data_IF_875377827698
#
_entry.id   IF_875377827698
#
_cell.length_a   1.000
_cell.length_b   1.000
_cell.length_c   1.000
_cell.angle_alpha   90.00
_cell.angle_beta   90.00
_cell.angle_gamma   90.00
#
_symmetry.space_group_name_H-M   'P 1'
#
loop_
_entity.id
_entity.type
_entity.pdbx_description
1 polymer ?
#
# COMPACT_ATOMS: atom_id res chain seq x y z
N UNK A 1 -6.45 9.49 -11.45
CA UNK A 1 -7.10 10.34 -10.34
C UNK A 1 -8.33 9.82 -10.18
N UNK A 2 -8.76 10.09 -8.46
CA UNK A 2 -8.85 9.58 -7.84
C UNK A 2 -10.66 10.11 -7.55
N UNK A 3 -11.86 9.92 -8.40
CA UNK A 3 -13.44 11.04 -7.52
C UNK A 3 -14.06 10.67 -6.69
N UNK A 4 -14.20 11.12 -5.86
CA UNK A 4 -14.87 10.82 -4.24
C UNK A 4 -16.42 11.29 -4.25
N UNK A 5 -17.41 11.21 -4.01
CA UNK A 5 -18.76 10.74 -3.70
C UNK A 5 -18.97 10.33 -2.35
N UNK A 6 -19.15 11.77 -1.19
CA UNK A 6 -19.30 11.41 0.17
C UNK A 6 -20.96 11.18 0.42
N UNK A 7 -21.09 10.13 1.46
CA UNK A 7 -22.26 10.05 2.20
C UNK A 7 -22.34 10.96 3.55
N UNK A 8 -22.27 11.73 3.44
CA UNK A 8 -22.25 12.53 5.01
C UNK A 8 -23.31 12.09 6.27
N UNK A 9 -24.15 11.63 5.92
CA UNK A 9 -25.61 11.43 6.94
C UNK A 9 -24.62 9.85 7.58
N UNK A 10 -24.08 8.67 7.14
CA UNK A 10 -23.18 7.88 7.37
C UNK A 10 -21.57 7.75 7.56
N UNK A 11 -21.41 9.28 7.32
CA UNK A 11 -20.03 9.44 7.65
C UNK A 11 -18.61 8.69 6.63
N UNK A 12 -19.19 7.97 5.64
CA UNK A 12 -18.55 7.67 4.40
C UNK A 12 -18.40 8.25 3.15
N UNK A 13 -18.44 7.14 2.32
CA UNK A 13 -17.84 7.54 0.88
C UNK A 13 -17.79 6.35 -0.23
N UNK A 14 -18.36 6.99 -1.16
CA UNK A 14 -18.02 6.02 -2.53
C UNK A 14 -16.68 6.35 -3.63
N UNK A 15 -15.29 5.96 -3.61
CA UNK A 15 -14.76 6.49 -4.34
C UNK A 15 -14.33 5.44 -5.66
N UNK A 16 -14.40 6.07 -6.64
CA UNK A 16 -13.65 5.58 -8.19
C UNK A 16 -12.52 5.96 -8.88
N UNK A 17 -11.62 5.35 -9.16
CA UNK A 17 -10.47 5.50 -9.21
C UNK A 17 -10.07 4.35 -10.86
N UNK A 18 -10.64 5.09 -11.91
CA UNK A 18 -10.29 4.50 -13.12
C UNK A 18 -8.87 5.15 -13.76
N UNK A 19 -8.37 3.79 -14.70
CA UNK A 19 -6.99 3.76 -14.94
C UNK A 19 -6.66 3.25 -16.39
N UNK A 20 -5.89 4.06 -17.54
CA UNK A 20 -5.37 2.81 -18.17
C UNK A 20 -3.47 2.63 -18.18
N UNK A 21 -2.73 1.98 -18.40
CA UNK A 21 -1.88 1.62 -18.47
C UNK A 21 -1.31 0.50 -19.20
N UNK A 22 -0.26 1.04 -20.19
CA UNK A 22 -0.01 -0.27 -21.02
C UNK A 22 -1.13 -0.99 -21.72
N UNK A 23 -1.28 -2.61 -21.20
CA UNK A 23 -2.17 -3.26 -21.80
C UNK A 23 -3.05 -2.95 -20.95
N UNK A 24 -3.78 -2.66 -19.67
CA UNK A 24 -4.34 -2.45 -18.91
C UNK A 24 -5.53 -1.49 -18.68
N UNK A 25 -6.75 -1.51 -18.82
CA UNK A 25 -7.70 -0.48 -18.69
C UNK A 25 -9.02 -0.96 -18.08
N UNK A 26 -9.44 -0.41 -16.95
CA UNK A 26 -10.33 -0.33 -15.89
C UNK A 26 -10.56 0.47 -15.18
N UNK A 27 -11.04 -0.24 -14.04
CA UNK A 27 -11.30 1.23 -12.80
C UNK A 27 -11.71 0.41 -11.06
N UNK A 28 -11.33 0.92 -9.73
CA UNK A 28 -11.54 0.41 -9.10
C UNK A 28 -12.60 1.22 -8.46
N UNK A 29 -13.79 0.67 -7.82
CA UNK A 29 -15.08 1.25 -6.92
C UNK A 29 -14.76 0.63 -6.01
N UNK A 30 -14.61 2.12 -5.22
CA UNK A 30 -14.16 1.57 -3.35
C UNK A 30 -15.14 2.46 -2.15
N UNK A 31 -15.82 1.70 -1.64
CA UNK A 31 -16.46 2.19 0.03
C UNK A 31 -15.82 2.09 0.84
N UNK A 32 -15.47 3.36 1.75
CA UNK A 32 -15.38 3.12 2.99
C UNK A 32 -16.33 3.91 4.41
N UNK A 33 -16.48 3.07 5.11
CA UNK A 33 -18.02 2.99 6.47
C UNK A 33 -17.11 2.66 7.16
N UNK A 34 -16.44 4.02 8.08
CA UNK A 34 -15.54 3.56 9.58
C UNK A 34 -16.69 3.39 10.46
N UNK A 35 -17.55 3.60 10.91
CA UNK A 35 -18.94 2.87 11.82
C UNK A 35 -19.61 1.71 11.50
N UNK A 36 -19.00 1.02 10.46
CA UNK A 36 -19.19 -0.59 10.20
C UNK A 36 -19.29 -1.58 11.42
N UNK A 37 -20.67 -2.25 11.52
CA UNK A 37 -19.98 -3.23 12.58
C UNK A 37 -20.68 -4.51 12.41
N UNK A 38 -19.94 -5.64 12.81
CA UNK A 38 -20.03 -6.98 12.29
C UNK A 38 -19.64 -6.93 10.72
N UNK A 39 -19.36 -6.13 9.46
CA UNK A 39 -18.89 -5.76 8.66
C UNK A 39 -18.01 -5.25 8.16
N UNK A 40 -17.32 -5.65 6.99
CA UNK A 40 -16.00 -4.83 7.03
C UNK A 40 -16.24 -3.17 6.52
N UNK A 41 -15.44 -1.97 7.07
CA UNK A 41 -15.68 -0.99 6.92
C UNK A 41 -15.36 -0.18 5.46
N UNK A 42 -14.42 -1.08 4.69
CA UNK A 42 -13.58 -1.48 3.40
C UNK A 42 -14.49 -2.22 2.70
N UNK A 43 -14.94 -1.88 1.15
CA UNK A 43 -15.51 -2.65 0.21
C UNK A 43 -14.72 -2.19 -1.24
N UNK A 44 -14.29 -3.44 -2.10
CA UNK A 44 -14.07 -2.72 -3.19
C UNK A 44 -14.15 -3.65 -4.69
N UNK A 45 -14.76 -2.94 -5.70
CA UNK A 45 -15.00 -3.99 -6.71
C UNK A 45 -13.53 -3.82 -7.55
N UNK A 46 -13.44 -4.30 -8.74
CA UNK A 46 -11.96 -3.92 -9.71
C UNK A 46 -12.75 -4.69 -11.14
N UNK A 47 -12.91 -3.39 -12.05
CA UNK A 47 -13.27 -3.94 -13.38
C UNK A 47 -12.35 -4.24 -14.47
N UNK A 48 -12.18 -4.94 -14.83
CA UNK A 48 -11.11 -4.62 -15.96
C UNK A 48 -12.04 -5.02 -17.66
N UNK A 49 -11.68 -4.14 -18.61
CA UNK A 49 -12.07 -3.93 -20.04
C UNK A 49 -10.80 -4.11 -20.86
N UNK A 50 -11.45 -4.49 -22.03
CA UNK A 50 -10.33 -4.72 -23.29
C UNK A 50 -9.94 -3.79 -23.77
N UNK A 51 -9.20 -3.29 -23.88
CA UNK A 51 -8.18 -2.02 -24.39
C UNK A 51 -8.58 -1.47 -25.65
N UNK A 52 -8.91 -2.08 -26.82
CA UNK A 52 -8.80 -2.24 -27.85
C UNK A 52 -10.68 -1.83 -28.18
N UNK A 53 -10.98 -2.34 -27.45
CA UNK A 53 -12.11 -2.28 -28.13
C UNK A 53 -13.55 -1.54 -26.45
N UNK A 54 -13.39 -1.86 -25.30
CA UNK A 54 -13.95 -1.06 -24.15
C UNK A 54 -14.35 -2.29 -23.80
N UNK A 55 -14.90 -3.40 -24.17
CA UNK A 55 -15.46 -4.76 -23.95
C UNK A 55 -15.38 -5.28 -22.37
N UNK A 56 -16.40 -4.95 -21.46
CA UNK A 56 -15.81 -5.53 -20.18
C UNK A 56 -15.02 -7.16 -20.17
N UNK A 57 -14.26 -7.33 -19.56
CA UNK A 57 -13.82 -8.85 -19.23
C UNK A 57 -14.41 -9.27 -17.68
N UNK A 58 -14.33 -8.45 -16.95
CA UNK A 58 -14.51 -8.74 -15.73
C UNK A 58 -14.96 -8.08 -14.41
N UNK A 59 -15.20 -8.30 -13.75
CA UNK A 59 -16.03 -7.63 -12.01
C UNK A 59 -15.67 -8.83 -11.50
N UNK A 60 -14.48 -8.13 -10.19
CA UNK A 60 -14.07 -8.96 -9.41
C UNK A 60 -14.29 -8.37 -7.86
N UNK A 61 -14.05 -9.30 -6.74
CA UNK A 61 -13.90 -8.41 -5.65
C UNK A 61 -12.47 -7.77 -5.17
N UNK A 62 -12.79 -6.59 -4.87
CA UNK A 62 -11.22 -5.77 -4.91
C UNK A 62 -10.47 -5.95 -3.44
N UNK A 63 -11.56 -5.94 -2.62
CA UNK A 63 -11.00 -6.49 -1.38
C UNK A 63 -9.75 -6.40 -1.15
N UNK A 64 -9.56 -8.02 -1.55
CA UNK A 64 -8.36 -8.82 -1.03
C UNK A 64 -7.07 -8.18 -2.17
N UNK A 65 -7.65 -7.51 -3.33
CA UNK A 65 -6.48 -6.88 -4.28
C UNK A 65 -5.59 -5.91 -3.87
N UNK A 66 -7.02 -5.24 -3.26
CA UNK A 66 -6.25 -3.68 -2.63
C UNK A 66 -5.59 -3.89 -1.07
N UNK A 67 -5.69 -5.03 -0.06
CA UNK A 67 -4.80 -5.70 0.80
C UNK A 67 -3.77 -5.99 0.27
N UNK A 68 -3.65 -6.68 -0.76
CA UNK A 68 -2.22 -7.06 -1.49
C UNK A 68 -1.49 -6.58 -1.89
N UNK A 69 -1.78 -5.64 -3.08
CA UNK A 69 -1.11 -4.94 -3.66
C UNK A 69 -0.43 -3.89 -2.70
N UNK A 70 -1.15 -3.45 -2.05
CA UNK A 70 -0.20 -2.12 -1.01
C UNK A 70 0.84 -2.62 -0.41
N UNK A 71 0.72 -4.02 0.43
CA UNK A 71 1.84 -4.25 0.66
C UNK A 71 3.13 -5.30 -0.48
N UNK A 72 2.58 -5.16 -1.37
CA UNK A 72 3.12 -5.72 -2.50
C UNK A 72 3.98 -4.00 -2.94
N UNK A 73 3.86 -3.37 -3.48
CA UNK A 73 4.68 -1.63 -3.49
C UNK A 73 5.34 -2.03 -2.36
N UNK A 74 4.94 -1.75 -1.15
CA UNK A 74 5.74 -1.24 -0.14
C UNK A 74 7.09 -2.19 -0.24
N UNK A 75 6.97 -3.78 -0.65
CA UNK A 75 7.84 -4.80 -0.38
C UNK A 75 8.75 -4.62 -2.01
N UNK A 76 8.58 -3.46 -3.24
CA UNK A 76 8.99 -3.50 -4.09
C UNK A 76 9.70 -2.57 -3.33
N UNK A 77 9.28 -1.11 -2.80
CA UNK A 77 10.15 -0.11 -2.55
C UNK A 77 11.25 -0.33 -1.45
N UNK A 78 10.77 -1.31 -0.48
CA UNK A 78 11.59 -1.97 0.32
C UNK A 78 13.29 -2.51 -0.84
N UNK A 79 12.66 -3.48 -1.49
CA UNK A 79 13.38 -4.37 -1.80
C UNK A 79 14.78 -3.35 -2.93
N UNK A 80 14.27 -1.84 -3.49
CA UNK A 80 15.06 -1.07 -3.30
C UNK A 80 16.28 0.18 -2.93
N UNK A 81 15.15 0.09 -1.35
CA UNK A 81 15.40 1.30 -0.62
C UNK A 81 16.24 1.16 0.23
N UNK A 82 15.75 -0.36 1.26
CA UNK A 82 16.38 -0.67 2.53
C UNK A 82 18.23 -1.16 1.81
N UNK A 83 18.50 -0.91 3.50
CA UNK A 83 19.86 -1.75 3.00
C UNK A 83 19.86 -3.50 2.83
N UNK A 84 20.89 -4.22 2.37
CA UNK A 84 20.66 -5.68 1.75
C UNK A 84 20.60 -6.32 2.64
N UNK A 85 21.08 -5.85 4.18
CA UNK A 85 21.58 -6.63 5.60
C UNK A 85 20.19 -6.50 6.44
N UNK A 86 19.56 -5.32 5.95
CA UNK A 86 18.07 -5.05 6.72
C UNK A 86 17.47 -6.54 7.26
N UNK A 87 17.42 -6.36 8.92
CA UNK A 87 16.72 -7.61 8.96
C UNK A 87 15.92 -7.80 10.65
N UNK A 88 15.88 -6.48 10.80
CA UNK A 88 14.81 -6.15 11.94
C UNK A 88 13.81 -4.80 11.58
N UNK A 89 12.49 -5.75 11.67
CA UNK A 89 11.39 -5.29 11.02
C UNK A 89 10.72 -4.39 12.33
N UNK A 90 10.33 -3.48 12.42
CA UNK A 90 9.28 -2.48 13.01
C UNK A 90 7.80 -2.37 12.45
N UNK A 91 6.57 -2.77 12.70
CA UNK A 91 5.16 -2.37 12.33
C UNK A 91 4.28 -1.97 13.26
N UNK A 92 4.13 -0.33 13.67
CA UNK A 92 3.40 0.47 13.95
C UNK A 92 1.82 0.44 13.24
N UNK A 93 0.69 -0.16 13.61
CA UNK A 93 -0.33 -0.54 13.37
C UNK A 93 -0.95 -2.20 13.56
N UNK A 94 -1.80 -2.54 13.81
CA UNK A 94 -2.52 -4.30 13.95
C UNK A 94 -3.59 -4.40 13.09
N UNK A 95 -3.65 -3.71 11.81
CA UNK A 95 -4.76 -4.11 10.74
C UNK A 95 -4.29 -4.82 9.79
N UNK A 96 -5.67 -4.49 8.79
CA UNK A 96 -5.27 -5.49 7.35
C UNK A 96 -3.75 -4.97 6.69
N UNK A 97 -3.59 -3.59 6.55
CA UNK A 97 -2.16 -3.25 6.19
C UNK A 97 -1.25 -3.99 6.78
N UNK A 98 -1.43 -3.82 7.63
CA UNK A 98 0.16 -4.36 8.95
C UNK A 98 0.25 -5.70 8.48
N UNK A 99 -0.63 -7.00 8.13
CA UNK A 99 -0.79 -8.00 7.86
C UNK A 99 -0.30 -8.14 6.17
N UNK A 100 -0.91 -7.27 5.62
CA UNK A 100 -0.40 -7.64 3.84
C UNK A 100 1.11 -6.86 3.96
N UNK A 101 1.72 -6.00 4.61
CA UNK A 101 2.96 -5.42 4.70
C UNK A 101 4.28 -6.36 5.39
N UNK A 102 3.48 -7.07 6.50
CA UNK A 102 3.91 -8.30 6.96
C UNK A 102 4.21 -9.61 6.40
N UNK A 103 3.65 -9.58 5.27
CA UNK A 103 3.59 -10.95 4.30
C UNK A 103 4.39 -10.59 3.51
N UNK A 104 4.27 -9.62 2.56
CA UNK A 104 4.54 -9.19 1.73
C UNK A 104 6.52 -8.89 1.84
N UNK A 105 6.47 -8.02 2.84
CA UNK A 105 7.76 -7.86 3.29
C UNK A 105 8.89 -9.41 3.53
N UNK A 106 8.33 -10.40 4.02
CA UNK A 106 8.87 -11.32 4.29
C UNK A 106 9.29 -11.92 2.83
N UNK A 107 8.79 -11.48 1.89
CA UNK A 107 9.12 -12.11 0.65
C UNK A 107 10.50 -11.46 -0.39
N UNK A 108 10.75 -10.37 0.60
CA UNK A 108 11.85 -9.96 -0.09
C UNK A 108 13.18 -9.34 0.68
N UNK A 109 12.74 -9.85 2.61
CA UNK A 109 13.77 -9.78 3.09
C UNK A 109 13.60 -10.96 4.40
N UNK A 110 14.72 -11.38 4.94
CA UNK A 110 15.01 -12.17 6.22
C UNK A 110 15.08 -11.60 7.28
N UNK A 111 13.99 -11.22 8.13
CA UNK A 111 13.49 -10.93 9.49
C UNK A 111 14.19 -11.85 10.52
N UNK A 112 15.19 -11.07 10.77
CA UNK A 112 15.35 -12.19 12.36
C UNK A 112 14.62 -11.71 13.70
N UNK A 113 13.87 -10.23 13.06
CA UNK A 113 13.24 -10.25 14.75
C UNK A 113 12.31 -9.10 13.96
N UNK A 114 10.97 -8.84 14.26
CA UNK A 114 9.34 -8.79 14.04
C UNK A 114 9.01 -8.21 15.15
N UNK A 115 8.59 -7.14 15.11
CA UNK A 115 7.96 -6.27 16.43
C UNK A 115 7.12 -5.47 15.83
N UNK A 116 5.66 -5.22 17.05
CA UNK A 116 4.74 -4.66 16.45
C UNK A 116 4.32 -4.07 17.88
N UNK A 117 3.75 -3.23 17.17
CA UNK A 117 3.42 -1.93 18.30
C UNK A 117 2.11 -1.29 17.58
N UNK A 118 0.42 -1.50 18.62
CA UNK A 118 -0.55 -0.85 18.02
C UNK A 118 -1.39 -0.75 19.76
N UNK A 119 -2.40 0.53 19.77
CA UNK A 119 -2.54 0.75 21.07
C UNK A 119 -3.58 -0.18 21.36
N UNK A 120 -3.93 -0.73 20.85
CA UNK A 120 -5.36 -1.93 21.33
C UNK A 120 -4.68 -3.45 21.29
N UNK A 121 -4.35 -4.04 19.96
CA UNK A 121 -4.49 -5.09 19.22
C UNK A 121 -2.97 -5.70 18.70
N UNK A 122 -2.22 -5.03 19.47
CA UNK A 122 -0.49 -5.77 19.50
C UNK A 122 -0.45 -6.87 19.48
N UNK A 123 -1.59 -7.58 20.81
CA UNK A 123 -1.43 -8.67 21.19
C UNK A 123 -1.70 -9.75 20.31
N UNK A 124 -2.92 -9.42 20.12
CA UNK A 124 -3.71 -10.57 19.14
C UNK A 124 -2.98 -11.07 17.96
N UNK A 125 -2.53 -9.40 17.10
CA UNK A 125 -1.90 -9.66 15.78
C UNK A 125 -0.49 -10.56 16.00
N UNK A 126 0.07 -10.26 17.39
CA UNK A 126 1.50 -11.17 17.56
C UNK A 126 1.36 -12.47 17.88
N UNK A 127 0.12 -12.95 18.60
CA UNK A 127 -0.07 -14.25 18.77
C UNK A 127 0.04 -14.92 16.99
N UNK A 128 -0.86 -13.97 16.24
CA UNK A 128 -1.73 -14.99 15.20
C UNK A 128 -0.44 -15.31 14.00
N UNK A 129 0.62 -14.11 14.11
CA UNK A 129 1.68 -13.75 13.04
C UNK A 129 3.38 -14.15 13.98
N UNK A 130 3.50 -14.63 14.76
CA UNK A 130 4.55 -15.32 15.75
C UNK A 130 5.91 -14.31 15.66
N UNK A 131 4.99 -12.60 16.62
CA UNK A 131 5.89 -11.33 16.26
C UNK A 131 5.79 -10.77 17.49
N UNK A 132 7.25 -10.57 17.59
CA UNK A 132 7.16 -9.93 19.34
C UNK A 132 6.53 -8.50 19.12
N UNK A 133 5.58 -8.41 20.95
CA UNK A 133 4.95 -7.24 21.01
C UNK A 133 5.36 -5.90 21.75
N UNK A 134 6.17 -4.81 21.13
CA UNK A 134 6.56 -3.96 21.50
C UNK A 134 5.70 -2.95 22.71
N UNK A 135 6.37 -2.61 23.94
CA UNK A 135 5.60 -1.73 24.66
C UNK A 135 5.54 -0.53 24.00
N UNK A 136 5.84 0.14 23.18
CA UNK A 136 5.85 1.40 23.36
C UNK A 136 6.19 1.26 21.45
N UNK A 137 5.72 2.46 20.54
CA UNK A 137 5.58 2.56 19.56
C UNK A 137 7.33 3.23 19.18
N UNK A 138 7.82 3.58 20.16
CA UNK A 138 9.69 3.81 20.28
C UNK A 138 10.27 2.43 20.24
N UNK A 139 9.93 1.69 21.21
CA UNK A 139 10.27 0.18 21.91
C UNK A 139 9.73 -0.30 20.36
N UNK A 140 9.09 -0.23 19.27
CA UNK A 140 9.37 -1.14 18.13
C UNK A 140 10.25 -0.59 17.32
N UNK A 141 10.21 0.91 17.29
CA UNK A 141 11.34 1.52 16.10
C UNK A 141 12.50 1.63 16.55
N UNK A 142 13.16 1.51 17.76
CA UNK A 142 14.66 1.87 18.11
C UNK A 142 14.93 0.80 17.56
N UNK A 143 16.45 0.83 16.86
CA UNK A 143 17.20 0.00 16.51
C UNK A 143 16.56 -1.10 15.20
N UNK A 144 15.19 -0.95 14.61
CA UNK A 144 14.77 -1.06 13.72
C UNK A 144 15.39 -0.94 12.18
N UNK A 145 15.73 -1.76 10.95
CA UNK A 145 16.40 -1.32 9.72
C UNK A 145 14.63 -0.67 8.83
N UNK A 146 13.80 -1.63 8.75
CA UNK A 146 12.44 -1.52 8.15
C UNK A 146 11.69 -0.78 9.29
N UNK A 147 10.72 0.37 8.83
CA UNK A 147 9.84 0.23 9.54
C UNK A 147 8.50 0.23 8.94
N UNK A 148 7.04 0.26 9.20
CA UNK A 148 5.79 -0.08 7.86
C UNK A 148 4.95 0.60 9.36
N UNK A 149 4.72 2.32 9.27
CA UNK A 149 3.59 2.87 9.39
C UNK A 149 2.06 2.48 8.75
N UNK A 150 1.31 2.20 9.70
CA UNK A 150 -0.08 1.31 9.14
C UNK A 150 -1.20 1.57 10.25
N UNK A 151 -1.64 2.67 9.96
CA UNK A 151 -2.23 2.94 11.51
C UNK A 151 -3.18 3.58 10.68
N UNK A 152 -4.17 3.83 11.44
CA UNK A 152 -5.58 5.57 11.64
C UNK A 152 -5.43 6.76 12.02
N UNK A 153 -3.97 6.84 12.41
CA UNK A 153 -3.87 8.13 13.09
C UNK A 153 -4.25 9.19 12.25
N UNK A 154 -4.74 10.18 12.96
CA UNK A 154 -4.66 11.06 12.26
C UNK A 154 -3.54 12.33 12.66
N UNK A 155 -2.59 12.03 13.60
CA UNK A 155 -1.46 12.92 14.39
C UNK A 155 -0.21 11.91 14.23
N UNK A 156 0.96 12.35 14.12
CA UNK A 156 2.42 11.81 14.04
C UNK A 156 1.94 10.92 15.07
N UNK A 157 2.74 9.47 14.74
CA UNK A 157 2.90 8.70 15.34
C UNK A 157 4.10 7.77 15.41
N UNK A 158 5.17 8.24 14.03
CA UNK A 158 6.62 7.67 14.37
C UNK A 158 7.36 9.08 13.90
N UNK A 159 8.04 9.22 15.11
CA UNK A 159 9.17 10.62 14.90
C UNK A 159 10.88 10.20 15.11
N UNK A 160 11.01 11.73 14.55
CA UNK A 160 12.17 11.69 13.85
C UNK A 160 13.49 11.64 15.02
N UNK A 161 13.08 11.50 16.36
CA UNK A 161 14.30 11.38 17.38
C UNK A 161 14.47 9.96 17.26
N UNK A 162 13.62 8.89 16.97
CA UNK A 162 13.53 7.47 17.18
C UNK A 162 14.07 7.03 15.74
N UNK A 163 14.98 7.61 15.31
CA UNK A 163 15.50 7.17 13.63
C UNK A 163 16.77 7.40 13.86
N UNK A 164 17.21 6.44 13.43
CA UNK A 164 19.15 5.70 12.97
C UNK A 164 19.25 5.99 11.92
N UNK A 165 20.44 6.29 11.29
CA UNK A 165 20.80 6.41 10.11
C UNK A 165 20.43 4.96 9.50
N UNK A 166 20.71 4.95 8.07
CA UNK A 166 20.04 3.72 6.76
C UNK A 166 18.75 2.71 7.38
N UNK A 167 18.16 3.52 8.10
CA UNK A 167 16.65 2.89 8.06
C UNK A 167 15.77 2.91 6.98
N UNK A 168 14.64 2.22 6.83
CA UNK A 168 13.79 2.44 5.40
C UNK A 168 12.52 2.32 6.32
N UNK A 169 11.36 3.41 5.58
CA UNK A 169 10.18 3.50 6.27
C UNK A 169 9.34 3.26 5.18
N UNK A 170 8.02 2.74 5.10
CA UNK A 170 6.68 2.28 4.53
C UNK A 170 5.87 3.04 5.30
N UNK A 171 5.37 3.90 4.86
CA UNK A 171 4.40 4.90 5.33
C UNK A 171 2.88 4.52 4.43
N UNK A 172 2.01 4.20 4.74
CA UNK A 172 0.67 3.80 4.50
C UNK A 172 -0.54 4.36 5.08
N UNK A 173 -0.36 5.02 6.00
CA UNK A 173 -2.06 5.40 6.53
C UNK A 173 -2.21 6.77 6.06
N UNK A 174 -2.68 7.71 6.47
CA UNK A 174 -3.18 9.02 6.42
C UNK A 174 -2.98 9.63 5.10
N UNK A 175 -3.94 8.73 3.99
CA UNK A 175 -4.38 9.14 2.80
C UNK A 175 -5.25 10.22 2.59
N UNK A 176 -4.86 11.12 3.41
CA UNK A 176 -5.90 12.78 3.74
C UNK A 176 -4.71 13.49 3.64
N UNK A 177 -4.98 14.84 3.04
CA UNK A 177 -4.37 15.76 2.92
C UNK A 177 -4.12 16.81 4.58
N UNK A 178 -5.47 16.28 5.10
CA UNK A 178 -5.15 16.80 6.63
C UNK A 178 -4.96 15.84 7.74
N UNK A 179 -4.58 14.81 7.32
CA UNK A 179 -3.74 13.67 8.15
C UNK A 179 -2.16 13.12 8.27
N UNK A 180 -2.16 13.34 9.19
CA UNK A 180 -0.38 12.39 9.49
C UNK A 180 0.28 11.78 10.20
N UNK A 181 1.29 10.52 9.84
CA UNK A 181 1.52 9.66 10.70
C UNK A 181 3.25 10.10 10.80
N UNK A 182 3.54 10.77 10.22
CA UNK A 182 4.98 11.20 10.08
C UNK A 182 5.13 12.53 11.26
N UNK A 183 5.84 12.56 11.95
CA UNK A 183 6.44 14.37 12.33
C UNK A 183 7.49 14.86 11.56
N UNK A 184 7.34 16.25 11.85
CA UNK A 184 8.47 17.30 10.48
C UNK A 184 10.03 16.65 11.27
N UNK A 185 10.31 16.15 11.59
CA UNK A 185 11.84 15.66 11.96
C UNK A 185 12.05 14.44 11.07
N UNK A 186 11.54 13.35 10.77
CA UNK A 186 10.97 12.41 10.19
C UNK A 186 10.67 12.86 8.80
N UNK A 187 9.91 13.61 7.93
CA UNK A 187 10.06 14.11 6.92
C UNK A 187 11.34 15.09 6.56
N UNK A 188 11.94 15.43 7.77
CA UNK A 188 13.35 16.06 7.11
C UNK A 188 14.51 15.40 7.36
N UNK A 189 14.38 14.47 7.53
CA UNK A 189 15.69 13.00 7.55
C UNK A 189 15.70 12.62 6.81
N UNK A 190 14.39 11.88 6.34
CA UNK A 190 13.83 10.91 5.07
C UNK A 190 14.04 11.68 3.63
N UNK A 191 14.74 11.08 2.67
CA UNK A 191 14.05 10.95 1.22
C UNK A 191 12.98 10.13 1.24
N UNK A 192 12.37 11.42 0.86
CA UNK A 192 11.28 10.77 0.27
C UNK A 192 10.66 10.13 -1.04
N UNK A 193 10.04 9.61 -1.21
CA UNK A 193 9.92 8.65 -2.97
C UNK A 193 8.42 7.92 -2.32
N UNK A 194 7.67 8.29 -3.26
CA UNK A 194 5.95 8.49 -3.49
C UNK A 194 5.78 7.34 -4.65
N UNK A 195 4.29 6.60 -5.11
CA UNK A 195 4.05 6.06 -6.00
C UNK A 195 3.31 6.98 -7.07
N UNK A 196 2.97 8.31 -7.34
CA UNK A 196 2.73 9.07 -8.02
C UNK A 196 2.67 10.51 -7.20
N UNK A 197 3.46 11.48 -7.78
CA UNK A 197 3.78 12.83 -7.40
C UNK A 197 2.52 13.70 -7.62
N UNK A 198 1.46 13.34 -8.31
CA UNK A 198 0.55 14.23 -8.14
C UNK A 198 -0.31 13.69 -7.76
N UNK A 199 -0.98 12.50 -7.38
CA UNK A 199 -1.56 11.69 -6.21
C UNK A 199 -1.00 11.90 -4.74
N UNK A 200 0.02 11.50 -4.59
CA UNK A 200 0.47 11.91 -3.21
C UNK A 200 0.38 13.77 -2.57
N UNK A 201 1.07 14.41 -3.75
CA UNK A 201 1.10 15.52 -3.24
C UNK A 201 -0.58 16.20 -2.85
N UNK A 202 -1.51 15.77 -3.23
CA UNK A 202 -3.17 15.97 -3.29
C UNK A 202 -3.68 15.52 -2.27
N UNK A 203 -3.11 14.28 -2.14
CA UNK A 203 -4.00 12.95 -0.81
C UNK A 203 -2.85 12.49 0.17
N UNK A 204 -1.87 13.24 0.68
CA UNK A 204 -1.05 13.02 2.23
C UNK A 204 -0.71 14.08 2.64
N UNK A 205 -1.23 14.63 3.70
CA UNK A 205 -0.70 15.47 4.17
C UNK A 205 0.47 15.00 5.30
N UNK A 206 1.33 14.21 5.12
CA UNK A 206 2.88 14.13 5.13
C UNK A 206 3.73 14.56 3.93
N UNK A 207 3.24 13.99 2.93
CA UNK A 207 4.06 14.56 1.65
C UNK A 207 3.20 16.19 1.59
N UNK A 208 2.39 16.56 1.71
CA UNK A 208 2.34 18.35 1.85
C UNK A 208 3.36 18.77 3.34
N UNK A 209 3.17 18.37 3.97
CA UNK A 209 4.44 19.22 4.54
C UNK A 209 6.05 18.98 4.43
N UNK A 210 5.87 17.68 4.13
CA UNK A 210 7.51 17.41 3.51
C UNK A 210 8.10 18.44 2.44
N UNK A 211 6.74 18.83 1.78
CA UNK A 211 7.09 20.05 0.66
C UNK A 211 8.43 19.39 -0.73
N UNK A 212 8.87 18.38 -0.85
CA UNK A 212 9.60 17.89 -1.56
C UNK A 212 9.42 16.44 -1.86
N UNK A 213 9.05 15.78 -2.91
CA UNK A 213 9.54 14.39 -3.71
C UNK A 213 10.52 14.15 -4.35
N UNK A 214 11.46 13.37 -3.67
CA UNK A 214 13.04 12.87 -4.47
C UNK A 214 12.80 12.09 -6.09
N UNK A 215 12.07 10.91 -5.98
CA UNK A 215 11.51 10.16 -6.93
C UNK A 215 10.19 9.67 -6.65
N UNK A 216 9.64 9.11 -8.28
CA UNK A 216 8.19 8.38 -7.51
C UNK A 216 9.64 6.41 -7.94
N UNK A 217 8.85 5.40 -7.34
CA UNK A 217 9.01 4.69 -7.20
C UNK A 217 9.55 3.69 -8.53
N UNK A 218 8.52 3.91 -9.30
CA UNK A 218 8.41 3.49 -10.71
C UNK A 218 9.79 3.82 -11.37
N UNK A 219 10.11 5.43 -11.07
CA UNK A 219 11.11 5.73 -11.47
C UNK A 219 12.96 4.61 -11.22
N UNK A 220 12.45 4.94 -10.03
CA UNK A 220 13.54 3.74 -9.24
C UNK A 220 13.77 2.49 -9.74
N UNK A 221 12.34 1.70 -9.81
CA UNK A 221 12.25 0.47 -10.76
C UNK A 221 13.18 0.62 -12.31
N UNK A 222 12.74 1.18 -12.57
CA UNK A 222 13.07 1.61 -14.08
C UNK A 222 14.27 2.19 -14.36
N UNK A 223 14.76 1.96 -13.60
CA UNK A 223 16.65 2.46 -13.48
C UNK A 223 16.76 4.12 -13.61
N UNK A 224 15.31 5.04 -13.81
CA UNK A 224 15.91 6.54 -14.08
C UNK A 224 16.20 7.25 -13.08
N UNK A 225 15.97 6.78 -12.02
CA UNK A 225 16.58 7.63 -10.68
C UNK A 225 17.13 6.69 -9.78
N UNK A 226 18.15 7.22 -9.17
CA UNK A 226 18.59 6.17 -8.30
C UNK A 226 18.06 6.20 -7.18
N UNK A 227 17.80 4.64 -6.34
CA UNK A 227 17.40 4.71 -4.91
C UNK A 227 18.16 4.70 -3.86
N UNK A 228 18.57 4.04 -2.89
CA UNK A 228 19.18 3.85 -2.12
C UNK A 228 20.66 4.77 -2.26
N UNK A 229 21.56 5.80 -1.84
CA UNK A 229 22.78 5.96 -2.76
C UNK A 229 23.59 5.89 -1.56
N UNK A 230 23.24 5.70 -0.10
CA UNK A 230 24.64 5.38 1.01
C UNK A 230 23.74 4.21 2.04
N UNK A 231 24.63 3.68 2.88
CA UNK A 231 24.38 3.04 4.28
C UNK A 231 23.56 4.04 5.34
N UNK A 232 24.18 5.16 5.18
CA UNK A 232 23.08 6.37 6.29
C UNK A 232 21.92 6.74 6.15
N UNK A 233 21.93 6.93 4.50
CA UNK A 233 20.44 7.46 3.98
C UNK A 233 19.20 6.95 5.04
N UNK A 234 18.46 7.88 5.70
CA UNK A 234 16.88 7.37 5.80
C UNK A 234 16.24 7.34 4.56
N UNK A 235 15.26 6.17 3.72
CA UNK A 235 14.31 6.35 3.22
C UNK A 235 13.35 6.17 3.69
N UNK A 236 12.15 7.49 2.86
CA UNK A 236 10.97 6.92 3.15
C UNK A 236 10.26 6.48 1.88
N UNK A 237 9.46 5.54 2.09
CA UNK A 237 8.31 5.50 1.04
C UNK A 237 7.33 5.92 1.18
N UNK A 238 6.43 6.74 0.63
CA UNK A 238 4.73 6.94 1.01
C UNK A 238 3.60 6.82 0.01
N UNK A 239 3.07 5.95 0.34
CA UNK A 239 1.85 5.27 -0.33
C UNK A 239 0.91 5.73 0.35
N UNK A 240 -0.40 6.03 -1.17
CA UNK A 240 -1.33 6.74 -1.09
C UNK A 240 -2.39 5.31 -2.10
N UNK A 241 -1.87 4.62 -2.60
CA UNK A 241 -2.72 3.93 -3.41
C UNK A 241 -2.86 4.30 -5.04
N UNK A 242 -2.25 4.07 -5.95
CA UNK A 242 -2.75 3.96 -7.15
C UNK A 242 -3.32 3.57 -8.07
N UNK A 243 -4.55 3.69 -8.74
CA UNK A 243 -5.33 3.01 -9.70
C UNK A 243 -4.69 1.72 -10.39
N UNK A 244 -3.57 2.26 -11.09
CA UNK A 244 -2.54 1.32 -11.69
C UNK A 244 -2.18 0.09 -11.52
N UNK A 245 -1.98 -0.20 -9.54
CA UNK A 245 -1.95 -1.13 -8.78
C UNK A 245 -2.77 -2.22 -9.24
N UNK A 246 -3.86 -1.72 -8.62
CA UNK A 246 -4.99 -2.04 -8.36
C UNK A 246 -5.67 -3.04 -9.92
N UNK A 247 -5.20 -2.47 -10.96
CA UNK A 247 -5.49 -3.10 -12.18
C UNK A 247 -4.43 -3.69 -12.84
N UNK A 248 -3.10 -4.00 -12.24
CA UNK A 248 -2.02 -4.62 -12.06
C UNK A 248 -2.13 -6.23 -11.75
N UNK A 249 -2.63 -5.88 -10.56
CA UNK A 249 -3.10 -7.16 -9.81
C UNK A 249 -4.00 -7.79 -10.55
N UNK A 250 -5.72 -6.71 -10.59
CA UNK A 250 -6.60 -7.52 -11.04
C UNK A 250 -6.46 -8.42 -12.39
N UNK A 251 -5.40 -7.93 -13.03
CA UNK A 251 -4.96 -8.82 -14.33
C UNK A 251 -4.01 -9.97 -13.68
N UNK A 252 -3.11 -10.08 -12.94
CA UNK A 252 -2.41 -11.01 -12.81
C UNK A 252 -3.86 -12.03 -12.28
N UNK A 253 -4.68 -11.78 -11.83
CA UNK A 253 -5.67 -12.53 -11.18
C UNK A 253 -6.44 -13.52 -11.86
N UNK A 254 -7.22 -12.71 -12.98
CA UNK A 254 -7.53 -12.76 -14.21
C UNK A 254 -7.09 -13.62 -14.99
N UNK A 255 -5.94 -13.19 -15.54
CA UNK A 255 -5.11 -14.21 -15.96
C UNK A 255 -4.93 -15.72 -15.14
N UNK A 256 -4.49 -15.72 -14.43
CA UNK A 256 -4.35 -17.04 -13.43
C UNK A 256 -5.62 -17.57 -13.24
N UNK A 257 -6.65 -17.18 -13.12
CA UNK A 257 -8.14 -17.68 -12.92
C UNK A 257 -8.83 -18.57 -14.36
N UNK A 258 -8.35 -17.85 -15.64
CA UNK A 258 -8.42 -18.49 -17.06
C UNK A 258 -7.62 -19.48 -17.31
N UNK A 259 -6.26 -19.38 -17.08
CA UNK A 259 -5.94 -20.37 -16.89
C UNK A 259 -5.68 -22.05 -15.78
N UNK A 260 -6.30 -21.67 -15.09
CA UNK A 260 -6.87 -22.64 -13.80
C UNK A 260 -8.35 -23.13 -14.55
N UNK A 261 -9.16 -22.55 -15.01
CA UNK A 261 -10.19 -23.07 -15.61
C UNK A 261 -9.78 -24.11 -16.75
N UNK A 262 -10.19 -25.34 -15.86
CA UNK A 262 -10.16 -26.69 -17.09
C UNK A 262 -11.14 -26.49 -18.26
N UNK A 263 -10.12 -26.35 -19.71
CA UNK A 263 -10.97 -25.94 -21.44
C UNK A 263 -12.24 -26.96 -21.21
N UNK A 264 -13.27 -26.52 -21.15
CA UNK A 264 -14.58 -26.97 -21.40
C UNK A 264 -14.45 -26.63 -22.83
N UNK A 265 -13.58 -27.57 -23.57
CA UNK A 265 -13.87 -28.17 -24.33
C UNK A 265 -15.89 -28.31 -24.56
N UNK A 266 -16.30 -27.34 -25.26
CA UNK A 266 -17.45 -27.40 -25.82
C UNK A 266 -18.46 -26.06 -25.98
N UNK A 267 -19.04 -25.69 -27.37
CA UNK A 267 -19.63 -25.13 -27.93
C UNK A 267 -19.15 -23.33 -27.66
N UNK A 268 -18.49 -22.78 -28.24
CA UNK A 268 -18.51 -21.45 -29.07
C UNK A 268 -19.88 -21.53 -29.66
N UNK A 269 -21.20 -20.66 -29.19
CA UNK A 269 -22.03 -20.46 -30.40
C UNK A 269 -21.46 -19.59 -31.19
N UNK A 270 -22.20 -20.18 -32.21
CA UNK A 270 -21.91 -19.51 -33.97
C UNK A 270 -22.72 -18.36 -34.01
N UNK A 271 -22.19 -16.88 -34.09
CA UNK A 271 -22.18 -15.72 -34.38
C UNK A 271 -23.44 -16.03 -35.88
N UNK A 272 -24.67 -16.42 -35.80
CA UNK A 272 -25.31 -15.38 -36.91
C UNK A 272 -25.32 -14.70 -37.29
N UNK A 273 -24.46 -14.06 -38.42
CA UNK A 273 -24.67 -12.66 -38.75
C UNK A 273 -25.74 -12.74 -39.97
N UNK A 274 -26.71 -11.26 -39.27
CA UNK A 274 -27.91 -11.04 -40.57
C UNK A 274 -27.23 -10.33 -42.25
#
# INVERSE_FOLDING_TARGET
>A
MRVMVPVAEHGGFLGSMPAYAGAQLGAKLVTFFPNNQGIPTHHALVLLFQPETGQPLVVMDGRLITEMRTGAVSAAATRSLARPDSSVLAILGSGVQARSHLEALRTVREFREIRVWSPRNAGAFARRHEVRVAHSAEDAVRGADVIVVATTSRTPILRGEWLSPGMHINAVGAPRPDWRELDDEVLHKAKLYVESREAATRESGDVIAAGSIFAEIGEVVAGTKPGRQSEEEVTLFKSVGVAVEDLASAELVYRRALAAQPLLAGDAPQATRP
#
